data_IF_068264781937
#
_entry.id   IF_068264781937
#
_cell.length_a   1.000
_cell.length_b   1.000
_cell.length_c   1.000
_cell.angle_alpha   90.00
_cell.angle_beta   90.00
_cell.angle_gamma   90.00
#
_symmetry.space_group_name_H-M   'P 1'
#
loop_
_entity.id
_entity.type
_entity.pdbx_description
1 polymer ?
#
# COMPACT_ATOMS: atom_id res chain seq x y z
N UNK A 1 14.94 23.46 -5.36
CA UNK A 1 15.94 22.70 -5.75
C UNK A 1 15.35 21.45 -5.54
N UNK A 2 14.43 21.16 -6.56
CA UNK A 2 14.14 19.28 -6.76
C UNK A 2 15.06 18.59 -6.62
N UNK A 3 15.54 17.79 -5.93
CA UNK A 3 15.97 16.38 -5.57
C UNK A 3 15.55 15.37 -6.48
N UNK A 4 16.45 14.74 -7.24
CA UNK A 4 15.48 13.54 -7.92
C UNK A 4 16.11 12.10 -7.10
N UNK A 5 15.56 11.30 -7.58
CA UNK A 5 15.69 9.89 -6.68
C UNK A 5 16.29 8.94 -7.56
N UNK A 6 17.66 8.70 -7.62
CA UNK A 6 17.71 7.35 -8.31
C UNK A 6 17.78 5.85 -7.45
N UNK A 7 17.22 4.66 -7.91
CA UNK A 7 16.56 3.28 -7.28
C UNK A 7 17.53 2.29 -8.21
N UNK A 8 17.26 0.98 -7.86
CA UNK A 8 17.13 0.07 -8.12
C UNK A 8 15.66 -0.30 -9.24
N UNK A 9 15.78 -0.49 -10.66
CA UNK A 9 15.07 -0.92 -11.24
C UNK A 9 13.59 -1.54 -10.58
N UNK A 10 13.53 -2.09 -10.19
CA UNK A 10 12.81 -3.43 -8.80
C UNK A 10 12.00 -2.41 -7.61
N UNK A 11 12.73 -1.00 -7.69
CA UNK A 11 12.04 -0.39 -6.85
C UNK A 11 11.53 0.99 -7.51
N UNK A 12 11.49 1.02 -8.63
CA UNK A 12 10.81 1.89 -9.23
C UNK A 12 9.76 2.44 -9.51
N UNK A 13 8.78 1.30 -9.31
CA UNK A 13 7.48 1.51 -8.93
C UNK A 13 6.78 1.94 -7.08
N UNK A 14 7.36 1.76 -6.64
CA UNK A 14 7.10 2.36 -5.27
C UNK A 14 7.92 3.18 -5.34
N UNK A 15 9.18 3.94 -5.53
CA UNK A 15 9.44 5.18 -5.66
C UNK A 15 8.54 6.51 -6.38
N UNK A 16 7.63 5.51 -7.17
CA UNK A 16 6.99 6.53 -8.13
C UNK A 16 5.70 7.03 -7.44
N UNK A 17 5.78 6.55 -6.08
CA UNK A 17 4.15 6.93 -5.44
C UNK A 17 4.87 8.19 -4.53
N UNK A 18 6.30 8.82 -4.42
CA UNK A 18 6.77 9.84 -3.83
C UNK A 18 5.78 11.31 -4.88
N UNK A 19 5.08 10.87 -6.05
CA UNK A 19 4.51 11.79 -6.59
C UNK A 19 5.16 12.59 -8.25
N UNK A 20 4.18 12.79 -8.97
CA UNK A 20 5.38 13.55 -10.24
C UNK A 20 5.98 14.33 -10.16
N UNK A 21 5.99 14.96 -8.91
CA UNK A 21 7.13 16.35 -8.69
C UNK A 21 8.51 15.92 -8.78
N UNK A 22 9.14 14.67 -8.08
CA UNK A 22 10.24 14.04 -7.76
C UNK A 22 10.83 13.53 -9.31
N UNK A 23 11.99 13.49 -9.88
CA UNK A 23 12.48 13.25 -10.86
C UNK A 23 13.28 11.89 -10.35
N UNK A 24 12.73 10.69 -11.13
CA UNK A 24 13.14 9.10 -10.46
C UNK A 24 13.24 8.53 -11.88
N UNK A 25 14.81 8.09 -11.28
CA UNK A 25 15.79 6.92 -12.24
C UNK A 25 15.99 5.66 -12.20
N UNK A 26 14.71 4.70 -12.27
CA UNK A 26 15.27 3.52 -11.98
C UNK A 26 15.81 2.79 -13.00
N UNK A 27 16.69 2.39 -12.40
CA UNK A 27 18.30 1.79 -13.11
C UNK A 27 18.18 0.43 -13.06
N UNK A 28 18.31 -0.61 -14.12
CA UNK A 28 18.55 -1.89 -13.36
C UNK A 28 19.81 -2.22 -13.78
N UNK A 29 20.67 -1.47 -14.07
CA UNK A 29 22.23 -1.76 -13.48
C UNK A 29 23.02 -0.91 -13.83
N UNK A 30 24.15 -0.39 -13.22
CA UNK A 30 25.25 1.01 -13.22
C UNK A 30 25.19 1.17 -14.75
N UNK A 31 25.60 0.62 -15.52
CA UNK A 31 25.90 0.99 -16.55
C UNK A 31 24.97 1.93 -17.41
N UNK A 32 23.51 0.65 -17.41
CA UNK A 32 22.33 1.74 -18.14
C UNK A 32 21.80 3.22 -17.06
N UNK A 33 22.51 3.47 -16.19
CA UNK A 33 22.56 4.55 -15.67
C UNK A 33 23.43 5.77 -15.78
N UNK A 34 25.00 4.87 -16.26
CA UNK A 34 26.10 5.97 -16.65
C UNK A 34 25.31 6.38 -18.46
N UNK A 35 24.80 5.44 -19.57
CA UNK A 35 24.09 6.04 -20.17
C UNK A 35 23.55 6.84 -20.40
N UNK A 36 22.30 6.68 -19.61
CA UNK A 36 21.09 7.87 -19.17
C UNK A 36 21.91 9.03 -19.27
N UNK A 37 23.08 9.19 -18.66
CA UNK A 37 23.74 10.60 -18.09
C UNK A 37 24.57 10.81 -19.32
N UNK A 38 25.60 10.35 -20.07
CA UNK A 38 26.05 10.04 -21.24
C UNK A 38 24.87 10.52 -22.73
N UNK A 39 23.90 10.36 -22.24
CA UNK A 39 22.65 10.70 -23.36
C UNK A 39 22.61 9.61 -24.45
N UNK A 40 23.64 8.54 -24.14
CA UNK A 40 23.45 7.07 -24.84
C UNK A 40 22.08 6.10 -24.95
N UNK A 41 21.18 6.23 -23.75
CA UNK A 41 20.15 5.58 -23.43
C UNK A 41 19.07 6.47 -22.42
N UNK A 42 18.04 6.65 -22.64
CA UNK A 42 17.22 7.30 -21.59
C UNK A 42 16.66 6.58 -21.51
N UNK A 43 16.31 6.29 -19.88
CA UNK A 43 15.67 5.83 -19.05
C UNK A 43 14.12 6.15 -19.01
N UNK A 44 13.16 5.58 -18.64
CA UNK A 44 11.80 5.86 -18.82
C UNK A 44 11.61 6.33 -17.45
N UNK A 45 10.81 6.92 -17.02
CA UNK A 45 10.23 7.21 -15.45
C UNK A 45 9.59 5.78 -15.30
N UNK A 46 9.63 5.41 -14.22
CA UNK A 46 8.92 4.20 -13.53
C UNK A 46 7.62 4.51 -13.30
N UNK A 47 6.15 4.02 -13.56
CA UNK A 47 5.05 3.80 -13.31
C UNK A 47 4.52 3.37 -12.03
N UNK A 48 4.11 4.36 -11.05
CA UNK A 48 3.40 3.69 -9.87
C UNK A 48 2.83 2.32 -10.16
N UNK A 49 3.02 1.34 -9.79
CA UNK A 49 2.28 0.02 -9.89
C UNK A 49 1.60 -0.18 -8.52
N UNK A 50 0.27 -0.39 -8.23
CA UNK A 50 -0.13 -1.17 -6.99
C UNK A 50 -0.35 -2.57 -6.88
N UNK A 51 -0.05 -2.62 -6.68
CA UNK A 51 0.03 -4.67 -6.68
C UNK A 51 -1.62 -5.23 -5.98
N UNK A 52 -2.53 -5.40 -6.63
CA UNK A 52 -3.51 -5.50 -6.01
C UNK A 52 -3.69 -6.94 -5.59
N UNK A 53 -2.81 -7.69 -4.78
CA UNK A 53 -3.26 -9.27 -4.46
C UNK A 53 -4.44 -9.16 -3.38
N UNK A 54 -5.60 -8.75 -4.15
CA UNK A 54 -6.81 -9.20 -3.34
C UNK A 54 -7.08 -10.69 -3.38
N UNK A 55 -6.41 -11.72 -4.07
CA UNK A 55 -6.65 -12.85 -4.16
C UNK A 55 -7.26 -13.80 -3.14
N UNK A 56 -6.43 -13.40 -2.13
CA UNK A 56 -6.28 -14.56 -0.89
C UNK A 56 -6.96 -13.30 0.33
N UNK A 57 -7.82 -12.30 0.33
CA UNK A 57 -8.45 -11.55 1.69
C UNK A 57 -9.33 -12.34 1.35
N UNK A 58 -10.06 -12.78 3.17
CA UNK A 58 -11.44 -13.32 3.65
C UNK A 58 -12.43 -12.29 3.49
N UNK A 59 -13.51 -12.62 2.81
CA UNK A 59 -14.62 -11.67 2.41
C UNK A 59 -15.23 -11.42 3.82
N UNK A 60 -16.00 -10.08 4.05
CA UNK A 60 -16.93 -10.12 5.08
C UNK A 60 -18.48 -10.78 5.27
N UNK A 61 -18.62 -11.16 3.89
CA UNK A 61 -19.92 -12.09 3.63
C UNK A 61 -19.48 -12.99 3.83
N UNK A 62 -19.26 -13.85 4.12
CA UNK A 62 -18.18 -15.45 4.98
C UNK A 62 -18.73 -15.38 5.78
N UNK A 63 -19.13 -14.18 6.22
CA UNK A 63 -19.26 -14.24 8.32
C UNK A 63 -20.75 -14.53 8.31
N UNK A 64 -21.26 -15.28 9.05
CA UNK A 64 -22.49 -16.08 9.19
C UNK A 64 -23.01 -15.51 10.51
N UNK A 65 -24.17 -14.63 10.67
CA UNK A 65 -24.39 -14.08 11.88
C UNK A 65 -23.85 -12.70 12.28
N UNK A 66 -24.18 -12.06 13.28
CA UNK A 66 -23.71 -11.31 14.19
C UNK A 66 -23.50 -9.78 13.05
N UNK A 67 -24.93 -9.72 12.40
CA UNK A 67 -25.23 -8.51 11.62
C UNK A 67 -25.17 -7.20 12.17
N UNK A 68 -25.05 -7.11 13.44
CA UNK A 68 -24.68 -5.59 14.23
C UNK A 68 -23.37 -5.46 14.06
N UNK A 69 -22.33 -6.37 13.68
CA UNK A 69 -21.34 -5.95 14.22
C UNK A 69 -20.50 -6.23 12.73
N UNK A 70 -21.15 -6.67 11.75
CA UNK A 70 -20.99 -6.83 10.34
C UNK A 70 -21.38 -4.91 9.54
N UNK A 71 -22.54 -4.91 10.24
CA UNK A 71 -22.97 -3.43 9.90
C UNK A 71 -21.89 -2.46 10.43
N UNK A 72 -21.94 -2.42 11.56
CA UNK A 72 -20.84 -1.34 12.60
C UNK A 72 -19.41 -1.61 11.84
N UNK A 73 -18.64 -2.60 11.28
CA UNK A 73 -17.02 -2.51 10.29
C UNK A 73 -17.95 -1.98 8.94
N UNK A 74 -18.71 -1.93 8.24
CA UNK A 74 -19.15 -1.86 7.26
C UNK A 74 -19.66 0.26 7.36
N UNK A 75 -19.86 0.56 8.11
CA UNK A 75 -19.78 2.25 8.67
C UNK A 75 -18.45 2.64 8.92
N UNK A 76 -17.45 1.75 9.76
CA UNK A 76 -16.47 2.84 10.23
C UNK A 76 -15.61 2.51 8.86
N UNK A 77 -15.54 1.05 7.56
CA UNK A 77 -15.08 1.40 6.89
C UNK A 77 -15.20 2.21 6.02
N UNK A 78 -16.64 2.65 5.45
CA UNK A 78 -17.42 3.65 4.65
C UNK A 78 -16.51 5.18 5.23
N UNK A 79 -16.64 5.48 6.39
CA UNK A 79 -16.19 6.46 7.08
C UNK A 79 -14.95 7.02 7.09
N UNK A 80 -13.97 6.07 7.38
CA UNK A 80 -12.32 6.04 7.87
C UNK A 80 -12.67 6.08 9.17
N UNK A 81 -13.45 5.45 10.27
CA UNK A 81 -13.83 5.37 11.63
C UNK A 81 -13.05 4.45 12.36
N UNK A 82 -12.15 5.05 13.12
CA UNK A 82 -11.48 3.96 13.89
C UNK A 82 -12.67 3.08 14.96
N UNK A 83 -12.37 1.80 14.96
CA UNK A 83 -13.45 0.67 15.51
C UNK A 83 -12.47 -0.10 17.00
N UNK A 84 -13.03 0.31 17.99
CA UNK A 84 -12.79 -0.94 19.03
C UNK A 84 -13.66 -1.74 19.42
N UNK A 85 -13.01 -3.03 19.36
CA UNK A 85 -14.34 -4.33 19.54
C UNK A 85 -13.59 -4.84 21.06
N UNK A 86 -14.68 -5.30 21.67
CA UNK A 86 -14.61 -5.53 23.43
C UNK A 86 -15.22 -6.92 23.56
N UNK A 87 -14.68 -7.90 23.98
CA UNK A 87 -15.89 -8.75 24.35
C UNK A 87 -15.07 -10.36 25.07
N UNK A 88 -15.51 -11.11 24.86
CA UNK A 88 -14.71 -12.63 25.30
C UNK A 88 -13.95 -12.98 24.53
N UNK A 89 -12.91 -13.95 24.63
CA UNK A 89 -12.34 -14.88 23.84
C UNK A 89 -13.15 -15.92 23.19
N UNK A 90 -13.00 -15.87 21.68
CA UNK A 90 -13.73 -16.51 20.67
C UNK A 90 -15.30 -15.94 20.32
N UNK A 91 -14.94 -14.73 20.47
CA UNK A 91 -16.58 -13.68 20.28
C UNK A 91 -16.63 -13.49 18.88
N UNK A 92 -15.29 -13.75 18.22
CA UNK A 92 -14.90 -13.68 16.37
C UNK A 92 -14.45 -11.88 16.21
N UNK A 93 -13.73 -11.52 17.19
CA UNK A 93 -13.35 -10.29 16.88
C UNK A 93 -12.47 -10.25 15.88
N UNK A 94 -11.19 -11.16 16.24
CA UNK A 94 -10.06 -11.22 15.27
C UNK A 94 -10.65 -11.62 13.84
N UNK A 95 -11.35 -12.94 13.76
CA UNK A 95 -12.06 -12.81 12.57
C UNK A 95 -12.83 -11.55 11.67
N UNK A 96 -13.40 -10.77 12.48
CA UNK A 96 -13.89 -9.48 12.13
C UNK A 96 -12.69 -8.91 11.32
N UNK A 97 -11.79 -8.76 12.47
CA UNK A 97 -11.03 -7.42 11.65
C UNK A 97 -9.74 -8.27 10.59
N UNK A 98 -9.92 -9.52 10.79
CA UNK A 98 -9.06 -9.77 9.52
C UNK A 98 -10.37 -9.80 8.09
N UNK A 99 -11.39 -9.28 7.95
CA UNK A 99 -11.84 -9.28 6.73
C UNK A 99 -12.21 -7.54 6.46
N UNK A 100 -11.55 -6.53 7.68
CA UNK A 100 -12.17 -5.23 7.07
C UNK A 100 -10.91 -4.88 6.15
N UNK A 101 -10.08 -5.23 5.38
CA UNK A 101 -9.82 -4.91 4.53
C UNK A 101 -10.39 -5.44 3.08
N UNK A 102 -10.94 -6.17 3.66
CA UNK A 102 -11.95 -6.28 2.16
C UNK A 102 -13.30 -5.61 1.60
N UNK A 103 -13.20 -5.08 2.57
CA UNK A 103 -14.21 -3.94 2.47
C UNK A 103 -13.48 -2.53 2.38
N UNK A 104 -12.66 -2.42 2.60
CA UNK A 104 -11.85 -0.98 3.03
C UNK A 104 -11.57 -0.31 1.48
N UNK A 105 -12.05 1.17 1.07
CA UNK A 105 -11.75 1.39 -0.18
C UNK A 105 -9.86 1.14 -0.72
N UNK A 106 -9.81 1.26 -1.97
CA UNK A 106 -8.08 1.05 -2.27
C UNK A 106 -7.35 2.48 -1.61
N UNK A 107 -6.13 2.18 -1.47
CA UNK A 107 -5.57 3.43 -1.17
C UNK A 107 -4.94 4.09 -2.06
N UNK A 108 -5.02 5.33 -1.82
CA UNK A 108 -4.39 6.72 -2.58
C UNK A 108 -2.66 6.43 -2.95
N UNK A 109 -2.15 7.22 -4.15
CA UNK A 109 -0.06 6.60 -3.78
C UNK A 109 0.36 7.47 -2.30
N UNK A 110 -0.28 8.80 -1.76
CA UNK A 110 0.23 9.09 -1.09
C UNK A 110 -0.16 8.24 0.59
N UNK A 111 -1.64 7.68 0.87
CA UNK A 111 -1.70 7.16 1.89
C UNK A 111 -0.87 5.34 2.07
N UNK A 112 -0.44 4.82 0.79
CA UNK A 112 0.42 3.62 0.40
C UNK A 112 1.57 3.96 1.03
N UNK A 113 2.24 5.42 0.75
CA UNK A 113 3.52 5.55 1.17
C UNK A 113 3.78 5.67 2.74
N UNK A 114 2.45 6.30 3.38
CA UNK A 114 2.53 6.68 4.89
C UNK A 114 2.54 5.44 5.37
N UNK A 115 1.91 4.47 4.79
CA UNK A 115 1.45 2.80 5.36
C UNK A 115 2.95 2.00 5.21
N UNK A 116 3.52 2.23 3.99
CA UNK A 116 4.95 1.47 3.92
C UNK A 116 5.96 2.23 4.92
N UNK A 117 5.77 3.36 5.13
CA UNK A 117 6.96 4.23 6.07
C UNK A 117 6.45 3.44 7.62
N UNK A 118 5.25 3.47 8.13
CA UNK A 118 4.48 2.70 9.14
C UNK A 118 5.02 1.71 9.34
N UNK A 119 5.01 0.35 8.27
CA UNK A 119 5.75 -1.02 8.26
C UNK A 119 7.15 -0.99 8.55
N UNK A 120 8.15 -0.23 7.45
CA UNK A 120 9.15 -0.54 7.09
C UNK A 120 9.66 -0.31 8.69
N UNK A 121 8.96 0.73 9.12
CA UNK A 121 9.45 1.68 10.87
C UNK A 121 9.72 0.48 11.94
N UNK A 122 8.81 -0.72 11.77
CA UNK A 122 8.18 -1.30 12.87
C UNK A 122 8.97 -2.43 12.62
N UNK A 123 10.04 -2.93 11.25
CA UNK A 123 10.81 -3.65 10.90
C UNK A 123 12.46 -3.79 11.76
N UNK A 124 12.36 -2.85 12.26
CA UNK A 124 14.10 -1.87 12.40
C UNK A 124 13.65 -2.10 14.21
N UNK A 125 12.75 -2.23 14.42
CA UNK A 125 12.60 -2.29 16.57
C UNK A 125 12.80 -4.19 16.85
#
# INVERSE_FOLDING_TARGET
>A
MGKGLICPAACGSEAAWAGEDVNILAAPHLLSLVNHFKGHQLLARPKPVVDRDTASLPDLRDVKGQESARRVLEVAAAGGHNLLMIGPPGAGKSMLAARLPSILPSLSAEEMLEVSMVHLSLIHI
#
